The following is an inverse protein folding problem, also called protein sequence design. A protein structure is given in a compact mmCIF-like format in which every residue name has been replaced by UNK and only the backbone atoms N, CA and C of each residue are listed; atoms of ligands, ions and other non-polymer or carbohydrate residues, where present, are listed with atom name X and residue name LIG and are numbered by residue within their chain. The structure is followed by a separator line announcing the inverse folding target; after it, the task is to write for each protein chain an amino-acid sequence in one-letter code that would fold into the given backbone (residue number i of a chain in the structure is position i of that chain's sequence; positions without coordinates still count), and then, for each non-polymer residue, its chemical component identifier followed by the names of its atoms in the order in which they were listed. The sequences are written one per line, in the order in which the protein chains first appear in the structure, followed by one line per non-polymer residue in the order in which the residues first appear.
data_IF_566725070558
#
_entry.id   IF_566725070558
#
_cell.length_a   1.000
_cell.length_b   1.000
_cell.length_c   1.000
_cell.angle_alpha   90.00
_cell.angle_beta   90.00
_cell.angle_gamma   90.00
#
_symmetry.space_group_name_H-M   'P 1'
#
loop_
_entity.id
_entity.type
_entity.pdbx_description
1 polymer ?
#
# COMPACT_ATOMS: atom_id res chain seq x y z
N UNK A 1 0.54 -48.03 15.01
CA UNK A 1 2.10 -48.10 14.37
C UNK A 1 1.70 -46.92 13.39
N UNK A 2 1.84 -45.53 13.20
CA UNK A 2 1.97 -44.35 12.63
C UNK A 2 3.17 -44.65 11.72
N UNK A 3 3.32 -44.06 10.43
CA UNK A 3 4.30 -43.98 10.06
C UNK A 3 4.80 -42.69 10.07
N UNK A 4 6.45 -42.17 10.25
CA UNK A 4 6.70 -40.71 10.41
C UNK A 4 7.06 -40.26 9.09
N UNK A 5 6.56 -38.89 8.86
CA UNK A 5 7.14 -38.81 7.62
C UNK A 5 8.72 -37.51 7.59
N UNK A 6 9.36 -37.85 6.55
CA UNK A 6 10.41 -37.55 6.69
C UNK A 6 10.39 -36.21 6.60
N UNK A 7 11.26 -35.57 7.72
CA UNK A 7 11.86 -34.23 7.67
C UNK A 7 13.02 -33.93 6.34
N UNK A 8 12.99 -32.19 5.37
CA UNK A 8 13.65 -32.37 4.21
C UNK A 8 14.11 -31.21 5.06
N UNK A 9 15.40 -31.24 5.72
CA UNK A 9 15.97 -29.61 5.44
C UNK A 9 16.56 -29.09 3.97
N UNK A 10 16.26 -28.28 3.62
CA UNK A 10 16.38 -27.91 2.64
C UNK A 10 17.56 -26.26 2.84
N UNK A 11 18.56 -25.98 2.83
CA UNK A 11 19.35 -25.30 3.02
C UNK A 11 19.58 -24.76 1.21
N UNK A 12 19.28 -23.54 1.06
CA UNK A 12 19.00 -22.67 0.22
C UNK A 12 20.42 -21.59 0.28
N UNK A 13 21.47 -21.59 -0.62
CA UNK A 13 22.47 -20.55 -0.77
C UNK A 13 21.99 -19.68 -0.99
N UNK A 14 23.01 -18.41 -1.20
CA UNK A 14 22.59 -16.97 -1.57
C UNK A 14 22.62 -17.72 -3.06
N UNK A 15 22.05 -17.09 -3.60
CA UNK A 15 21.19 -16.45 -4.53
C UNK A 15 20.29 -16.31 -5.14
N UNK A 16 20.25 -14.65 -5.52
CA UNK A 16 19.27 -13.56 -6.45
C UNK A 16 17.98 -13.75 -6.80
N UNK A 17 16.99 -13.04 -6.66
CA UNK A 17 15.45 -13.20 -6.69
C UNK A 17 14.64 -14.59 -7.61
N UNK A 18 15.50 -15.33 -8.15
CA UNK A 18 15.11 -16.59 -8.62
C UNK A 18 15.75 -17.73 -8.08
N UNK A 19 15.90 -17.48 -6.73
CA UNK A 19 15.80 -18.91 -5.52
C UNK A 19 14.53 -18.15 -4.96
N UNK A 20 13.91 -17.10 -4.81
CA UNK A 20 12.08 -16.85 -4.63
C UNK A 20 11.70 -17.76 -5.11
N UNK A 21 12.07 -17.64 -6.58
CA UNK A 21 10.83 -18.57 -7.51
C UNK A 21 10.82 -20.06 -7.49
N UNK A 22 11.86 -20.66 -6.97
CA UNK A 22 12.01 -22.24 -6.65
C UNK A 22 11.49 -22.53 -5.48
N UNK A 23 11.18 -22.01 -4.90
CA UNK A 23 10.85 -22.41 -2.78
C UNK A 23 8.94 -22.80 -3.34
N UNK A 24 8.64 -21.58 -4.10
CA UNK A 24 6.99 -21.97 -4.25
C UNK A 24 6.14 -22.56 -5.03
N UNK A 25 7.28 -22.85 -6.33
CA UNK A 25 6.44 -23.60 -7.30
C UNK A 25 5.97 -24.82 -7.38
N UNK A 26 6.56 -25.64 -5.71
CA UNK A 26 6.16 -27.22 -5.72
C UNK A 26 5.03 -27.34 -5.48
N UNK A 27 4.08 -26.70 -4.76
CA UNK A 27 2.86 -26.89 -4.62
C UNK A 27 1.66 -26.23 -4.72
N UNK A 28 1.85 -25.94 -5.96
CA UNK A 28 0.38 -24.99 -6.85
C UNK A 28 0.02 -25.91 -7.77
N UNK A 29 -1.29 -25.74 -7.99
CA UNK A 29 -1.80 -26.39 -9.71
C UNK A 29 -1.26 -25.56 -10.70
N UNK A 30 -1.48 -26.30 -11.66
CA UNK A 30 -0.69 -25.19 -12.99
C UNK A 30 -1.27 -23.76 -13.61
N UNK A 31 -2.66 -23.26 -13.15
CA UNK A 31 -3.43 -22.01 -13.34
C UNK A 31 -3.07 -21.53 -12.17
N UNK A 32 -2.56 -21.86 -11.09
CA UNK A 32 -1.87 -21.10 -9.66
C UNK A 32 -0.23 -20.65 -9.91
N UNK A 33 -0.17 -22.06 -10.65
CA UNK A 33 1.43 -21.80 -11.48
C UNK A 33 1.76 -20.37 -12.24
N UNK A 34 0.66 -19.96 -13.60
CA UNK A 34 1.23 -19.23 -14.63
C UNK A 34 0.74 -18.24 -13.71
N UNK A 35 -0.15 -17.76 -13.19
CA UNK A 35 -0.39 -16.16 -11.84
C UNK A 35 0.98 -16.28 -11.41
N UNK A 36 1.24 -16.78 -10.59
CA UNK A 36 2.68 -16.84 -9.96
C UNK A 36 4.11 -16.53 -10.76
N UNK A 37 3.62 -16.81 -11.78
CA UNK A 37 5.35 -16.69 -12.79
C UNK A 37 5.04 -15.44 -13.20
N UNK A 38 3.44 -15.13 -13.54
CA UNK A 38 3.16 -13.86 -14.20
C UNK A 38 3.43 -12.79 -13.20
N UNK A 39 3.28 -13.19 -11.33
CA UNK A 39 3.42 -12.35 -10.70
C UNK A 39 5.09 -12.16 -10.14
N UNK A 40 5.74 -12.68 -10.70
CA UNK A 40 7.33 -12.82 -10.28
C UNK A 40 7.76 -11.73 -11.43
N UNK A 41 7.38 -11.72 -12.52
CA UNK A 41 7.90 -10.79 -13.39
C UNK A 41 6.75 -9.30 -12.83
N UNK A 42 5.94 -9.16 -12.49
CA UNK A 42 5.42 -7.81 -12.02
C UNK A 42 5.89 -7.39 -10.59
N UNK A 43 6.65 -8.41 -9.82
CA UNK A 43 7.72 -8.04 -8.71
C UNK A 43 8.60 -7.74 -9.52
N UNK A 44 9.33 -8.76 -10.19
CA UNK A 44 10.66 -7.66 -10.60
C UNK A 44 10.68 -6.43 -11.76
N UNK A 45 9.46 -6.09 -12.02
CA UNK A 45 9.40 -4.26 -12.77
C UNK A 45 8.68 -3.65 -11.40
N UNK A 46 8.21 -4.16 -10.87
CA UNK A 46 8.06 -3.03 -9.67
C UNK A 46 9.02 -2.88 -8.40
N UNK A 47 10.09 -4.03 -8.47
CA UNK A 47 11.51 -3.58 -7.76
C UNK A 47 12.51 -2.88 -8.39
N UNK A 48 12.66 -3.58 -9.62
CA UNK A 48 13.43 -2.33 -10.40
C UNK A 48 13.23 -1.20 -11.01
N UNK A 49 11.74 -0.73 -10.51
CA UNK A 49 11.83 0.40 -10.20
C UNK A 49 11.97 1.29 -9.27
N UNK A 50 12.41 0.83 -8.18
CA UNK A 50 12.45 1.13 -6.80
C UNK A 50 14.01 2.34 -7.14
N UNK A 51 14.35 2.59 -7.95
CA UNK A 51 15.46 3.96 -8.40
C UNK A 51 15.04 5.26 -7.09
N UNK A 52 15.59 5.18 -5.96
CA UNK A 52 15.16 6.35 -5.82
C UNK A 52 14.94 7.60 -6.11
N UNK A 53 13.63 8.47 -5.71
CA UNK A 53 13.18 10.22 -6.56
C UNK A 53 14.51 10.56 -6.52
N UNK A 54 14.90 11.22 -7.09
CA UNK A 54 16.24 12.37 -7.08
C UNK A 54 15.83 13.61 -5.70
N UNK A 55 16.63 13.66 -5.28
CA UNK A 55 16.46 14.87 -3.96
C UNK A 55 15.93 15.99 -4.47
N UNK A 56 15.59 16.81 -3.97
CA UNK A 56 15.43 18.30 -4.85
C UNK A 56 16.48 19.18 -4.93
N UNK A 57 17.03 19.73 -5.71
CA UNK A 57 18.38 20.59 -5.73
C UNK A 57 18.63 21.48 -4.68
N UNK A 58 19.94 20.99 -4.30
CA UNK A 58 20.50 21.72 -2.75
C UNK A 58 20.32 23.01 -2.80
N UNK A 59 19.56 23.88 -2.36
CA UNK A 59 19.42 25.25 -1.81
C UNK A 59 20.73 25.46 -0.45
N UNK A 60 22.05 25.87 -0.89
CA UNK A 60 22.90 25.62 -0.16
C UNK A 60 22.75 26.96 1.29
N UNK A 61 22.06 26.28 2.36
CA UNK A 61 22.28 27.16 3.51
C UNK A 61 23.05 26.17 4.21
N UNK A 62 24.37 26.62 5.15
CA UNK A 62 24.89 25.99 5.75
C UNK A 62 24.46 26.32 6.96
N UNK A 63 23.54 25.06 7.78
CA UNK A 63 23.26 24.96 8.89
C UNK A 63 23.23 23.32 8.81
N UNK A 64 23.82 22.82 9.88
CA UNK A 64 24.07 21.22 10.19
C UNK A 64 22.90 20.51 9.75
N UNK A 65 22.12 19.26 9.43
CA UNK A 65 21.59 18.84 8.73
C UNK A 65 21.66 17.61 8.47
N UNK A 66 21.23 16.83 9.97
CA UNK A 66 21.34 15.18 9.22
C UNK A 66 20.61 14.59 8.19
N UNK A 67 21.13 14.56 7.74
CA UNK A 67 20.47 13.51 6.29
C UNK A 67 20.47 12.45 6.44
N UNK A 68 18.05 12.47 6.47
CA UNK A 68 17.57 11.44 7.08
C UNK A 68 17.40 10.34 5.59
N UNK A 69 18.23 10.69 4.41
CA UNK A 69 18.45 9.44 3.33
C UNK A 69 19.78 9.04 3.45
N UNK A 70 20.63 8.95 4.42
CA UNK A 70 21.77 8.10 3.95
C UNK A 70 21.51 6.49 4.86
N UNK A 71 20.48 6.58 4.87
CA UNK A 71 19.99 4.84 5.86
C UNK A 71 20.06 3.48 4.33
N UNK A 72 19.61 4.27 3.28
CA UNK A 72 18.92 2.98 2.86
C UNK A 72 20.51 2.02 2.45
N UNK A 73 19.82 0.54 3.02
CA UNK A 73 20.99 0.15 3.13
C UNK A 73 21.32 -0.67 1.69
N UNK A 74 23.21 -1.24 1.07
CA UNK A 74 23.47 -1.29 -0.39
C UNK A 74 23.10 -2.77 -0.01
N UNK A 75 22.18 -3.16 -0.51
CA UNK A 75 21.88 -4.68 -1.01
C UNK A 75 20.60 -4.72 -0.75
N UNK A 76 20.67 -6.53 -1.43
CA UNK A 76 18.69 -6.34 -1.49
C UNK A 76 17.98 -6.19 0.37
N UNK A 77 16.87 -6.47 0.41
CA UNK A 77 16.48 -6.68 1.71
C UNK A 77 16.63 -7.83 2.57
N UNK A 78 16.90 -7.75 3.76
CA UNK A 78 17.47 -8.87 4.59
C UNK A 78 15.53 -9.83 4.74
N UNK A 79 14.69 -9.70 3.68
CA UNK A 79 13.92 -10.71 3.91
C UNK A 79 13.52 -11.53 2.49
N UNK A 80 12.65 -12.46 3.34
CA UNK A 80 11.50 -13.30 1.89
C UNK A 80 10.44 -13.56 2.57
N UNK A 81 9.33 -13.51 1.42
CA UNK A 81 8.14 -14.09 1.22
C UNK A 81 7.84 -15.50 1.57
N UNK A 82 7.00 -16.04 2.30
CA UNK A 82 6.45 -17.71 2.44
C UNK A 82 5.65 -17.40 3.28
N UNK A 83 4.75 -19.07 2.57
CA UNK A 83 3.36 -19.36 3.16
C UNK A 83 3.70 -19.43 5.04
N UNK A 84 2.67 -18.89 5.25
CA UNK A 84 2.70 -19.52 6.62
C UNK A 84 1.92 -20.51 7.56
N UNK A 85 1.66 -20.74 8.42
CA UNK A 85 0.71 -22.29 8.88
C UNK A 85 -0.36 -21.84 8.65
N UNK A 86 -1.31 -20.74 8.89
CA UNK A 86 -2.45 -20.40 9.08
C UNK A 86 -2.59 -18.85 8.60
N UNK A 87 -1.79 -17.86 8.22
CA UNK A 87 -1.95 -17.03 7.46
C UNK A 87 -1.95 -16.55 5.85
N UNK A 88 -1.99 -18.02 5.03
CA UNK A 88 -1.59 -17.82 3.91
C UNK A 88 0.04 -17.11 3.98
N UNK A 89 0.47 -16.02 3.02
CA UNK A 89 2.00 -15.96 2.96
C UNK A 89 2.43 -14.69 3.94
N UNK A 90 3.12 -14.92 4.87
CA UNK A 90 3.74 -13.91 5.68
C UNK A 90 5.37 -13.70 4.82
N UNK A 91 6.22 -12.59 5.67
CA UNK A 91 7.32 -11.44 5.50
C UNK A 91 8.64 -12.65 6.67
N UNK A 92 9.57 -12.87 6.05
CA UNK A 92 10.19 -13.84 7.41
C UNK A 92 12.12 -13.12 7.32
N UNK A 93 12.29 -12.99 8.06
CA UNK A 93 13.77 -12.47 8.15
C UNK A 93 14.73 -13.15 7.53
N UNK A 94 15.49 -13.46 6.74
CA UNK A 94 16.95 -14.05 6.16
C UNK A 94 17.82 -13.80 6.53
N UNK A 95 18.50 -12.96 7.88
CA UNK A 95 19.54 -12.98 8.40
C UNK A 95 19.12 -11.89 9.85
N UNK A 96 19.69 -12.12 10.76
CA UNK A 96 19.48 -11.12 12.09
C UNK A 96 19.17 -9.56 11.53
N UNK A 97 18.32 -8.93 12.18
CA UNK A 97 17.58 -7.29 12.18
C UNK A 97 17.90 -6.72 13.21
N UNK A 98 18.66 -5.07 13.42
CA UNK A 98 18.85 -4.87 14.49
C UNK A 98 17.36 -3.65 14.98
N UNK A 99 17.03 -3.97 15.91
CA UNK A 99 15.71 -2.66 16.74
C UNK A 99 16.31 -1.34 15.74
N UNK A 100 15.15 -1.04 15.60
CA UNK A 100 15.82 0.40 14.64
C UNK A 100 16.43 0.33 12.94
N UNK A 101 16.24 -0.59 13.14
CA UNK A 101 17.20 -1.03 11.42
C UNK A 101 16.02 -0.69 10.70
N UNK A 102 16.24 -0.11 9.16
CA UNK A 102 15.23 -0.06 8.22
C UNK A 102 15.57 -1.38 7.75
N UNK A 103 14.23 -1.87 7.25
CA UNK A 103 14.39 -3.39 6.84
C UNK A 103 14.33 -3.03 5.13
N UNK A 104 13.11 -2.25 4.88
CA UNK A 104 13.32 -2.10 3.10
C UNK A 104 12.15 -0.73 3.29
N UNK A 105 12.37 0.01 2.06
CA UNK A 105 11.18 1.01 1.67
C UNK A 105 10.24 0.78 -0.01
N UNK A 106 8.99 0.70 0.20
CA UNK A 106 8.20 0.78 -0.74
C UNK A 106 7.58 1.74 -1.36
N UNK A 107 7.46 1.64 -2.61
CA UNK A 107 6.87 2.76 -3.56
C UNK A 107 5.36 2.09 -3.64
N UNK A 108 4.09 2.49 -3.43
CA UNK A 108 3.07 2.18 -3.61
C UNK A 108 2.89 2.10 -5.33
N UNK A 109 1.74 1.41 -5.37
CA UNK A 109 1.30 0.68 -6.57
C UNK A 109 0.03 1.65 -7.13
N UNK A 110 -0.64 1.98 -5.85
CA UNK A 110 -1.69 3.16 -6.13
C UNK A 110 -1.60 3.70 -5.09
N UNK A 111 -1.71 5.05 -5.01
CA UNK A 111 -2.02 6.10 -3.94
C UNK A 111 -3.18 7.20 -4.50
N UNK A 112 -3.86 7.83 -3.27
CA UNK A 112 -4.78 8.65 -3.76
C UNK A 112 -5.15 9.85 -2.21
N UNK A 113 -4.65 11.20 -2.49
CA UNK A 113 -4.98 12.14 -1.26
C UNK A 113 -6.56 11.87 -0.96
N UNK A 114 -6.75 11.81 0.23
CA UNK A 114 -8.43 12.25 0.39
C UNK A 114 -9.12 12.91 0.23
N UNK A 115 -10.14 12.84 0.08
CA UNK A 115 -10.78 14.80 -0.59
C UNK A 115 -10.59 15.95 0.24
N UNK A 116 -10.48 15.65 1.40
CA UNK A 116 -10.10 16.90 2.07
C UNK A 116 -8.72 17.05 2.34
N UNK A 117 -7.79 16.27 1.48
CA UNK A 117 -6.58 16.75 1.48
C UNK A 117 -5.79 17.21 -0.04
N UNK A 118 -6.21 17.32 -0.92
CA UNK A 118 -6.54 17.24 -2.44
C UNK A 118 -5.72 17.88 -2.60
N UNK A 119 -5.86 19.44 -1.91
CA UNK A 119 -5.41 21.13 -2.56
C UNK A 119 -3.85 20.95 -1.92
N UNK A 120 -3.87 19.81 -0.83
CA UNK A 120 -2.88 20.31 0.22
C UNK A 120 -1.64 19.32 -0.06
N UNK A 121 -1.79 18.52 -0.48
CA UNK A 121 -0.70 17.58 -0.86
C UNK A 121 -0.92 17.30 -2.50
N UNK A 122 0.43 16.53 -3.28
CA UNK A 122 0.78 16.65 -4.02
C UNK A 122 0.00 15.44 -4.55
N UNK A 123 -0.50 15.49 -5.75
CA UNK A 123 -1.57 14.44 -6.42
C UNK A 123 -1.41 13.02 -6.82
N UNK A 124 0.61 13.01 -6.64
CA UNK A 124 1.13 12.08 -7.05
C UNK A 124 1.52 11.04 -5.61
N UNK A 125 2.60 11.85 -5.02
CA UNK A 125 3.43 11.25 -4.05
C UNK A 125 2.89 11.80 -2.22
N UNK A 126 2.03 12.41 -2.51
CA UNK A 126 1.05 12.41 -1.25
C UNK A 126 2.37 13.42 -0.45
N UNK A 127 3.24 13.98 -0.84
CA UNK A 127 4.06 15.02 -0.09
C UNK A 127 2.77 16.43 0.04
N UNK A 128 3.18 17.08 1.30
CA UNK A 128 2.63 18.30 1.65
C UNK A 128 3.16 19.11 0.95
N UNK A 129 2.07 20.39 0.83
CA UNK A 129 2.91 21.45 -0.43
C UNK A 129 2.99 22.37 0.47
N UNK A 130 3.72 23.18 0.69
CA UNK A 130 4.02 24.50 0.89
C UNK A 130 3.02 25.66 0.42
N UNK A 131 2.24 26.14 1.29
CA UNK A 131 1.22 27.55 0.50
C UNK A 131 1.78 28.35 0.38
N UNK A 132 1.99 28.80 -1.03
CA UNK A 132 2.29 29.67 -1.71
C UNK A 132 1.18 30.95 -1.16
N UNK A 133 1.60 31.73 -0.44
CA UNK A 133 0.37 33.08 -0.48
C UNK A 133 -0.41 33.41 -1.32
N UNK A 134 0.24 32.99 -2.98
CA UNK A 134 -0.20 33.60 -3.66
C UNK A 134 -0.83 32.99 -4.95
N UNK A 135 -1.11 31.91 -4.95
CA UNK A 135 -1.49 30.84 -6.00
C UNK A 135 -3.39 31.00 -5.85
N UNK A 136 -3.61 31.70 -6.68
CA UNK A 136 -4.75 31.90 -7.32
C UNK A 136 -5.00 29.81 -8.02
N UNK A 137 -4.92 29.23 -7.41
CA UNK A 137 -5.44 27.89 -7.48
C UNK A 137 -6.20 27.79 -8.24
N UNK A 138 -6.59 27.20 -9.22
CA UNK A 138 -7.78 27.38 -9.97
C UNK A 138 -8.18 25.54 -9.38
N UNK A 139 -9.45 25.80 -8.59
CA UNK A 139 -9.76 24.67 -7.72
C UNK A 139 -9.92 23.49 -8.16
N UNK A 140 -9.59 23.36 -9.26
CA UNK A 140 -9.98 21.98 -9.92
C UNK A 140 -8.45 21.36 -10.49
N UNK A 141 -7.44 22.28 -10.28
CA UNK A 141 -6.56 21.51 -10.69
C UNK A 141 -5.56 20.50 -9.83
N UNK A 142 -5.20 19.61 -10.47
CA UNK A 142 -4.54 18.38 -9.91
C UNK A 142 -2.57 19.27 -9.36
N UNK A 143 -2.46 19.17 -7.81
CA UNK A 143 -1.09 19.79 -8.16
C UNK A 143 -0.22 19.14 -7.64
N UNK A 144 1.27 18.45 -8.23
CA UNK A 144 2.07 18.22 -7.82
C UNK A 144 3.76 19.11 -7.30
N UNK A 145 4.23 18.69 -6.39
CA UNK A 145 5.25 19.40 -5.75
C UNK A 145 6.32 19.17 -6.55
N UNK A 146 6.76 18.71 -7.64
CA UNK A 146 7.72 18.93 -8.58
C UNK A 146 7.26 18.43 -9.96
N UNK A 147 7.96 18.89 -11.10
CA UNK A 147 7.75 18.69 -12.18
C UNK A 147 8.19 16.43 -12.40
N UNK A 148 8.91 16.02 -11.57
CA UNK A 148 9.16 15.03 -11.64
C UNK A 148 7.80 14.09 -11.37
N UNK A 149 7.08 14.76 -10.11
CA UNK A 149 5.97 14.13 -9.40
C UNK A 149 4.64 14.16 -10.84
N UNK A 150 4.25 15.75 -11.58
CA UNK A 150 3.41 15.96 -12.83
C UNK A 150 3.88 14.97 -13.79
N UNK A 151 5.63 14.68 -14.16
CA UNK A 151 5.85 13.32 -15.33
C UNK A 151 4.96 12.03 -14.75
N UNK A 152 5.58 11.80 -13.80
CA UNK A 152 5.22 10.49 -13.27
C UNK A 152 3.72 10.00 -13.05
N UNK A 153 2.83 11.31 -12.78
CA UNK A 153 1.62 10.94 -12.67
C UNK A 153 0.83 10.95 -14.04
N UNK A 154 1.34 11.05 -15.03
CA UNK A 154 0.20 10.58 -16.16
C UNK A 154 0.26 9.80 -16.84
N UNK A 155 0.72 8.61 -16.17
CA UNK A 155 -0.01 6.92 -16.02
C UNK A 155 -1.06 6.78 -15.66
N UNK A 156 -1.91 7.87 -14.99
CA UNK A 156 -3.55 8.12 -14.63
C UNK A 156 -4.13 9.16 -14.96
N UNK A 157 -2.92 10.87 -14.59
CA UNK A 157 -3.45 11.80 -14.83
C UNK A 157 -4.29 12.05 -15.84
N UNK A 158 -3.35 12.03 -16.95
CA UNK A 158 -3.83 12.57 -18.34
C UNK A 158 -5.31 11.56 -18.78
N UNK A 159 -5.18 10.56 -18.37
CA UNK A 159 -6.92 9.65 -18.52
C UNK A 159 -8.23 10.32 -17.56
N UNK A 160 -7.59 11.02 -16.34
CA UNK A 160 -8.28 11.20 -14.82
C UNK A 160 -8.96 12.51 -15.66
N UNK A 161 -7.88 13.52 -16.44
CA UNK A 161 -8.55 14.94 -16.71
C UNK A 161 -9.67 14.86 -17.96
N UNK A 162 -9.87 13.34 -18.84
CA UNK A 162 -10.86 13.22 -20.01
C UNK A 162 -12.06 13.10 -19.29
N UNK A 163 -12.35 12.85 -17.97
CA UNK A 163 -13.39 12.64 -17.65
C UNK A 163 -14.27 13.43 -16.69
N UNK A 164 -15.28 13.47 -16.41
CA UNK A 164 -16.05 14.18 -15.05
C UNK A 164 -16.60 13.19 -14.14
N UNK A 165 -15.76 13.50 -13.36
CA UNK A 165 -15.60 12.91 -12.03
C UNK A 165 -16.99 13.43 -10.82
N UNK A 166 -17.11 14.76 -11.24
CA UNK A 166 -18.16 15.28 -10.16
C UNK A 166 -19.61 14.52 -9.63
N UNK A 167 -20.19 13.88 -10.26
CA UNK A 167 -21.07 13.03 -9.81
C UNK A 167 -20.44 11.60 -8.87
N UNK A 168 -19.27 11.12 -8.63
CA UNK A 168 -18.35 10.10 -8.47
C UNK A 168 -17.76 10.77 -7.45
N UNK A 169 -17.15 11.61 -7.46
CA UNK A 169 -15.92 12.36 -6.15
C UNK A 169 -17.53 13.03 -5.42
N UNK A 170 -18.66 13.57 -5.91
CA UNK A 170 -19.68 13.59 -5.07
C UNK A 170 -20.75 12.66 -4.41
N UNK A 171 -20.68 11.50 -4.88
CA UNK A 171 -20.96 10.08 -4.03
C UNK A 171 -19.97 10.08 -2.93
N UNK A 172 -18.43 9.70 -3.59
CA UNK A 172 -17.88 9.44 -2.54
C UNK A 172 -17.39 10.78 -1.72
N UNK A 173 -17.34 11.71 -0.99
CA UNK A 173 -17.63 12.81 -0.41
C UNK A 173 -18.48 12.57 0.48
N UNK A 174 -19.91 12.57 -0.12
CA UNK A 174 -20.94 12.34 0.91
C UNK A 174 -21.06 11.08 1.90
N UNK A 175 -20.73 9.96 1.21
CA UNK A 175 -20.73 8.96 1.81
C UNK A 175 -19.18 8.75 2.42
N UNK A 176 -18.59 9.71 2.71
CA UNK A 176 -16.98 8.90 3.03
C UNK A 176 -16.10 8.17 2.73
N UNK A 177 -16.66 7.81 1.14
CA UNK A 177 -15.78 6.56 0.95
C UNK A 177 -14.78 6.89 0.13
N UNK A 178 -13.43 6.28 0.69
CA UNK A 178 -12.50 6.63 0.32
C UNK A 178 -11.53 5.71 -1.01
N UNK A 179 -11.99 4.08 -0.69
CA UNK A 179 -11.60 3.45 -1.32
C UNK A 179 -11.81 3.38 -2.74
N UNK A 180 -13.47 3.61 -3.33
CA UNK A 180 -13.42 3.51 -4.55
C UNK A 180 -12.44 4.98 -5.63
N UNK A 181 -11.70 5.51 -4.29
CA UNK A 181 -10.89 6.97 -5.17
C UNK A 181 -9.67 6.07 -5.98
N UNK A 182 -9.05 4.53 -4.86
CA UNK A 182 -8.05 4.18 -5.42
C UNK A 182 -8.76 3.57 -6.55
N UNK A 183 -9.98 2.76 -6.81
CA UNK A 183 -9.96 1.94 -7.96
C UNK A 183 -9.82 2.96 -9.40
N UNK A 184 -10.92 4.20 -8.85
CA UNK A 184 -10.73 5.29 -10.25
C UNK A 184 -9.56 5.36 -10.82
N UNK A 185 -8.63 5.76 -10.01
CA UNK A 185 -6.74 5.19 -10.53
C UNK A 185 -6.47 4.45 -10.85
N UNK A 186 -6.57 3.35 -10.78
CA UNK A 186 -6.66 1.80 -11.00
C UNK A 186 -7.16 1.62 -12.46
N UNK A 187 -7.89 2.14 -12.46
CA UNK A 187 -9.06 2.40 -13.60
C UNK A 187 -8.15 3.00 -14.82
N UNK A 188 -7.93 4.35 -14.37
CA UNK A 188 -6.86 5.00 -15.44
C UNK A 188 -5.80 4.69 -16.04
N UNK A 189 -5.45 4.35 -15.13
CA UNK A 189 -3.88 3.60 -14.91
C UNK A 189 -3.55 2.06 -15.68
N UNK A 190 -4.89 1.43 -15.70
CA UNK A 190 -5.28 0.94 -16.91
C UNK A 190 -5.30 0.76 -18.33
N UNK A 191 -6.22 1.73 -18.42
CA UNK A 191 -6.68 2.87 -19.55
C UNK A 191 -5.54 2.90 -19.88
N UNK A 192 -4.31 3.35 -19.71
CA UNK A 192 -3.52 4.11 -20.26
C UNK A 192 -2.07 3.12 -20.86
N UNK A 193 -2.49 1.92 -20.22
CA UNK A 193 -1.75 0.55 -20.26
C UNK A 193 -0.52 0.46 -19.70
N UNK A 194 -0.49 1.75 -18.83
CA UNK A 194 0.36 1.60 -17.40
C UNK A 194 0.64 0.00 -16.63
N UNK A 195 -0.64 -0.39 -16.08
CA UNK A 195 -0.61 -1.48 -15.58
C UNK A 195 -1.32 -2.57 -16.26
N UNK A 196 -1.66 -3.78 -15.80
CA UNK A 196 -2.27 -4.93 -16.24
C UNK A 196 -3.89 -4.74 -15.20
N UNK A 197 -4.91 -5.22 -15.50
CA UNK A 197 -6.33 -4.97 -14.76
C UNK A 197 -6.18 -6.08 -13.85
N UNK A 198 -5.18 -6.70 -13.71
CA UNK A 198 -5.32 -7.90 -12.83
C UNK A 198 -3.81 -7.62 -11.54
N UNK A 199 -2.99 -6.36 -11.34
CA UNK A 199 -2.36 -6.12 -11.22
C UNK A 199 -2.33 -6.63 -9.78
N UNK A 200 -3.91 -6.46 -9.31
CA UNK A 200 -3.94 -6.87 -7.78
C UNK A 200 -4.62 -8.21 -7.43
N UNK A 201 -4.62 -8.99 -8.38
CA UNK A 201 -4.89 -10.64 -7.94
C UNK A 201 -3.87 -11.10 -7.26
N UNK A 202 -3.32 -10.90 -7.06
CA UNK A 202 -2.14 -11.43 -5.47
C UNK A 202 -2.31 -11.16 -4.63
N UNK A 203 -3.21 -10.13 -3.75
CA UNK A 203 -2.93 -9.22 -2.93
C UNK A 203 -4.57 -10.49 -2.60
N UNK A 204 -5.08 -10.58 -1.15
CA UNK A 204 -6.00 -11.29 -0.61
C UNK A 204 -7.20 -10.72 -0.60
N UNK A 205 -8.15 -10.97 -1.40
CA UNK A 205 -9.44 -10.07 -1.22
C UNK A 205 -10.44 -10.28 0.30
N UNK A 206 -11.19 -9.34 0.51
CA UNK A 206 -12.05 -9.46 1.64
C UNK A 206 -13.30 -9.95 1.28
N UNK A 207 -13.88 -10.53 2.37
CA UNK A 207 -14.88 -11.27 2.48
C UNK A 207 -16.24 -10.12 1.93
N UNK A 208 -17.20 -10.13 1.23
CA UNK A 208 -18.31 -9.18 0.74
C UNK A 208 -19.08 -9.89 1.20
N UNK A 209 -19.87 -8.99 2.10
CA UNK A 209 -21.55 -9.17 2.66
C UNK A 209 -22.68 -9.23 1.30
N UNK A 210 -23.59 -9.79 0.93
CA UNK A 210 -24.67 -9.07 -0.31
C UNK A 210 -25.12 -7.83 -0.24
N UNK A 211 -25.28 -6.89 0.87
CA UNK A 211 -25.35 -5.94 0.87
C UNK A 211 -24.28 -5.30 0.71
N UNK A 212 -23.14 -5.07 1.09
CA UNK A 212 -22.02 -4.13 0.36
C UNK A 212 -21.92 -4.40 -1.03
N UNK A 213 -22.55 -5.76 -2.06
CA UNK A 213 -21.46 -6.45 -3.10
C UNK A 213 -23.26 -4.97 -3.83
N UNK A 214 -24.31 -4.53 -3.24
CA UNK A 214 -25.37 -3.99 -3.84
C UNK A 214 -24.96 -2.55 -3.90
N UNK A 215 -24.34 -2.14 -2.67
CA UNK A 215 -23.92 -0.82 -2.43
C UNK A 215 -22.86 -0.17 -3.31
N UNK A 216 -21.78 -1.31 -3.71
CA UNK A 216 -20.78 -1.05 -4.99
C UNK A 216 -20.94 -1.16 -6.24
N UNK A 217 -22.56 -1.49 -6.61
CA UNK A 217 -22.99 -1.12 -7.74
C UNK A 217 -23.13 0.27 -8.08
N UNK A 218 -23.80 0.95 -7.32
CA UNK A 218 -23.64 2.39 -7.58
C UNK A 218 -22.78 3.18 -7.62
N UNK A 219 -21.28 2.69 -7.13
CA UNK A 219 -20.07 3.18 -7.35
C UNK A 219 -19.42 2.73 -8.70
N UNK A 220 -19.64 1.48 -9.06
CA UNK A 220 -19.40 1.75 -10.50
C UNK A 220 -20.10 2.16 -11.53
N UNK A 221 -21.34 2.02 -11.71
CA UNK A 221 -21.84 2.72 -12.33
C UNK A 221 -22.02 4.25 -12.85
N UNK A 222 -21.17 4.99 -11.41
CA UNK A 222 -20.43 6.39 -11.38
C UNK A 222 -19.23 6.04 -12.04
N UNK A 223 -19.01 5.47 -11.95
CA UNK A 223 -17.28 5.18 -12.53
C UNK A 223 -17.41 5.08 -13.67
N UNK A 224 -17.94 4.20 -14.53
CA UNK A 224 -18.18 3.62 -15.78
C UNK A 224 -19.15 4.81 -16.55
N UNK A 225 -19.92 5.64 -15.94
CA UNK A 225 -20.66 6.67 -16.39
C UNK A 225 -19.56 8.09 -17.07
N UNK A 226 -18.57 8.11 -16.18
CA UNK A 226 -17.68 8.92 -16.24
C UNK A 226 -16.41 9.12 -16.68
N UNK A 227 -16.32 7.32 -17.26
CA UNK A 227 -15.08 7.13 -18.07
C UNK A 227 -16.00 6.51 -19.78
N UNK A 228 -17.05 6.18 -20.08
CA UNK A 228 -17.70 6.21 -21.08
C UNK A 228 -18.46 7.52 -21.78
N UNK A 229 -18.13 8.90 -21.14
CA UNK A 229 -18.98 9.67 -21.46
C UNK A 229 -17.38 10.38 -21.86
N UNK A 230 -16.08 10.26 -21.76
CA UNK A 230 -14.92 10.83 -21.90
C UNK A 230 -14.78 9.83 -23.75
N UNK A 231 -13.28 10.21 -24.05
CA UNK A 231 -13.21 10.11 -25.50
C UNK A 231 -12.25 8.91 -25.53
N UNK A 232 -12.04 7.93 -24.28
CA UNK A 232 -11.82 7.16 -24.43
C UNK A 232 -13.05 5.61 -24.94
N UNK A 233 -12.22 4.80 -25.49
CA UNK A 233 -12.82 3.64 -26.68
C UNK A 233 -13.48 2.38 -25.71
N UNK A 234 -14.44 1.92 -26.44
CA UNK A 234 -15.18 1.07 -25.41
C UNK A 234 -13.68 -0.42 -25.69
N UNK A 235 -12.62 -0.45 -26.36
CA UNK A 235 -11.88 -1.34 -26.45
C UNK A 235 -11.02 -1.68 -24.78
N UNK A 236 -10.66 -0.10 -24.69
CA UNK A 236 -10.05 0.29 -23.52
C UNK A 236 -10.89 -0.36 -22.07
N UNK A 237 -12.15 0.26 -22.16
CA UNK A 237 -13.36 -0.43 -21.20
C UNK A 237 -13.55 -1.90 -20.97
N UNK A 238 -13.28 -2.79 -22.40
CA UNK A 238 -13.21 -4.24 -22.01
C UNK A 238 -13.55 -4.77 -20.42
N UNK A 239 -12.26 -4.35 -19.56
CA UNK A 239 -11.54 -4.79 -18.59
C UNK A 239 -12.80 -4.07 -17.39
N UNK A 240 -13.22 -3.22 -17.30
CA UNK A 240 -14.40 -2.25 -16.72
C UNK A 240 -15.68 -3.27 -16.82
N UNK A 241 -15.36 -3.81 -15.62
CA UNK A 241 -16.65 -5.24 -15.60
C UNK A 241 -17.20 -4.46 -14.08
N UNK A 242 -18.19 -4.98 -13.71
CA UNK A 242 -18.99 -4.66 -11.71
C UNK A 242 -18.01 -6.19 -11.26
N UNK A 243 -17.51 -7.35 -11.60
CA UNK A 243 -16.59 -8.02 -10.95
C UNK A 243 -15.17 -7.39 -11.00
N UNK A 244 -14.90 -7.28 -11.97
CA UNK A 244 -13.80 -6.17 -11.95
C UNK A 244 -13.76 -4.99 -10.57
N UNK A 245 -14.56 -4.35 -10.73
CA UNK A 245 -14.60 -3.30 -9.99
C UNK A 245 -15.07 -3.66 -7.98
N UNK A 246 -16.07 -4.41 -8.17
CA UNK A 246 -15.86 -5.80 -6.76
C UNK A 246 -14.25 -6.00 -6.48
N UNK A 247 -14.50 -6.91 -7.31
CA UNK A 247 -13.04 -7.68 -7.01
C UNK A 247 -11.86 -7.08 -6.68
N UNK A 248 -11.39 -5.96 -6.68
CA UNK A 248 -10.58 -4.83 -6.96
C UNK A 248 -10.53 -4.17 -5.63
N UNK A 249 -11.66 -3.58 -5.52
CA UNK A 249 -12.75 -3.08 -3.96
C UNK A 249 -12.27 -3.83 -2.76
N UNK A 250 -12.67 -5.18 -3.23
CA UNK A 250 -12.27 -6.32 -2.02
C UNK A 250 -10.97 -6.16 -1.47
N UNK A 251 -10.04 -6.37 -2.16
CA UNK A 251 -8.60 -6.15 -2.25
C UNK A 251 -8.19 -5.22 -1.73
N UNK A 252 -8.88 -3.66 -1.85
CA UNK A 252 -7.87 -2.51 -1.11
C UNK A 252 -8.70 -2.80 -0.16
N UNK A 253 -9.98 -3.16 0.11
CA UNK A 253 -10.15 -2.55 1.30
C UNK A 253 -9.93 -3.40 2.82
N UNK A 254 -8.74 -4.27 2.66
CA UNK A 254 -8.26 -5.09 3.39
C UNK A 254 -6.53 -4.95 3.41
N UNK A 255 -6.01 -4.51 2.48
CA UNK A 255 -4.37 -4.09 1.87
C UNK A 255 -4.27 -2.57 1.36
N UNK A 256 -5.38 -1.47 1.90
CA UNK A 256 -4.85 -0.07 1.74
C UNK A 256 -4.15 0.06 3.16
N UNK A 257 -3.24 0.55 3.00
CA UNK A 257 -2.84 1.77 4.25
C UNK A 257 -3.32 3.28 4.23
N UNK A 258 -3.82 3.87 5.41
CA UNK A 258 -3.89 4.96 5.18
C UNK A 258 -2.42 5.97 5.80
N UNK A 259 -2.45 6.69 5.00
CA UNK A 259 -1.17 7.27 4.94
C UNK A 259 -1.16 8.41 5.88
N UNK A 260 0.27 8.34 7.07
CA UNK A 260 -0.31 9.95 7.78
C UNK A 260 1.34 10.08 7.91
N UNK A 261 1.70 11.27 7.54
CA UNK A 261 3.19 11.72 7.25
C UNK A 261 3.65 12.51 8.51
N UNK A 262 4.83 11.60 9.34
CA UNK A 262 5.34 12.12 10.36
C UNK A 262 6.22 13.35 10.23
N UNK A 263 6.70 13.78 8.42
CA UNK A 263 7.86 14.43 8.55
C UNK A 263 7.27 16.18 8.68
N UNK A 264 7.89 16.58 8.92
CA UNK A 264 7.28 18.43 9.14
C UNK A 264 7.50 18.97 10.12
N UNK A 265 7.41 17.94 11.57
CA UNK A 265 7.85 18.05 12.77
C UNK A 265 9.20 18.63 12.99
N UNK A 266 9.26 19.86 13.48
CA UNK A 266 10.96 20.00 13.52
C UNK A 266 10.90 20.34 15.03
N UNK A 267 9.58 20.09 15.91
CA UNK A 267 9.84 19.85 17.47
C UNK A 267 8.66 19.16 18.26
N UNK A 268 8.77 18.47 19.22
CA UNK A 268 7.71 18.26 19.67
C UNK A 268 6.64 18.79 20.09
N UNK A 269 6.52 20.26 20.05
CA UNK A 269 4.80 20.84 20.06
C UNK A 269 4.43 20.77 19.16
N UNK A 270 4.91 20.82 17.73
CA UNK A 270 4.31 20.27 16.77
C UNK A 270 4.21 19.57 16.39
N UNK A 271 4.61 18.10 17.06
CA UNK A 271 3.95 17.28 17.21
C UNK A 271 3.35 16.76 18.06
N UNK A 272 3.33 17.28 19.07
CA UNK A 272 2.26 17.54 20.13
C UNK A 272 0.71 18.38 19.43
N UNK A 273 1.00 19.13 18.82
CA UNK A 273 -0.25 20.00 18.12
C UNK A 273 -0.77 19.18 16.92
N UNK A 274 -0.36 18.51 16.02
CA UNK A 274 -0.70 17.18 15.22
C UNK A 274 -1.53 16.51 15.83
N UNK A 275 -0.74 15.39 16.76
CA UNK A 275 -1.51 14.59 17.60
C UNK A 275 -3.23 15.25 17.88
N UNK A 276 -3.56 16.06 18.05
CA UNK A 276 -4.77 17.29 18.32
C UNK A 276 -5.66 17.14 16.68
N UNK A 277 -5.45 17.28 15.72
CA UNK A 277 -5.41 17.81 14.76
C UNK A 277 -6.00 16.23 14.16
N UNK A 278 -7.29 15.67 14.39
CA UNK A 278 -8.11 14.44 13.89
C UNK A 278 -7.84 13.99 12.76
N UNK A 279 -7.27 15.25 11.50
CA UNK A 279 -6.71 14.73 10.34
C UNK A 279 -5.26 14.60 9.59
N UNK A 280 -4.48 13.73 10.33
CA UNK A 280 -3.13 13.46 10.41
C UNK A 280 -2.89 12.68 8.75
N UNK A 281 -4.21 11.96 8.32
CA UNK A 281 -3.82 11.24 7.50
C UNK A 281 -3.85 12.22 5.86
N UNK A 282 -3.19 12.03 5.34
CA UNK A 282 -3.35 13.22 3.84
C UNK A 282 -3.67 11.67 2.60
N UNK A 283 -3.93 10.91 2.56
CA UNK A 283 -4.66 10.07 1.57
C UNK A 283 -4.20 8.34 1.92
N UNK A 284 -4.52 7.34 1.09
CA UNK A 284 -4.51 6.03 0.94
C UNK A 284 -3.83 5.50 0.04
N UNK A 285 -3.08 4.38 0.44
CA UNK A 285 -2.52 3.82 -0.57
C UNK A 285 -2.37 2.28 -0.54
N UNK A 286 -2.27 1.63 -1.87
CA UNK A 286 -1.67 0.24 -1.67
C UNK A 286 -0.33 -0.06 -2.05
N UNK A 287 0.32 -1.19 -1.40
CA UNK A 287 1.70 -1.93 -1.83
C UNK A 287 1.81 -3.04 -2.06
N UNK A 288 2.87 -3.88 -2.76
CA UNK A 288 2.53 -4.86 -3.30
C UNK A 288 3.57 -5.75 -1.95
N UNK A 289 4.77 -5.60 -1.63
CA UNK A 289 5.46 -6.41 -0.58
C UNK A 289 4.53 -5.58 1.03
N UNK A 290 4.40 -4.59 1.39
CA UNK A 290 3.73 -4.55 2.45
C UNK A 290 2.47 -5.03 2.92
N UNK A 291 1.65 -5.52 1.58
CA UNK A 291 0.93 -6.01 1.98
C UNK A 291 0.49 -8.11 2.43
N UNK A 292 1.67 -7.93 2.58
CA UNK A 292 2.15 -9.36 2.98
C UNK A 292 2.62 -9.15 4.28
N UNK A 293 2.87 -8.19 5.18
CA UNK A 293 3.11 -8.36 6.20
C UNK A 293 1.97 -8.82 7.44
N UNK A 294 1.63 -9.70 8.20
CA UNK A 294 0.91 -10.40 9.16
C UNK A 294 0.80 -9.53 9.99
N UNK A 295 -0.73 -9.83 10.92
CA UNK A 295 -1.19 -8.72 11.93
C UNK A 295 -0.14 -9.22 13.19
N UNK A 296 0.03 -8.72 14.25
CA UNK A 296 0.10 -9.21 15.62
C UNK A 296 0.32 -7.93 16.42
N UNK A 297 -0.52 -7.74 17.60
CA UNK A 297 -1.16 -6.59 18.07
C UNK A 297 0.29 -6.18 19.28
N UNK A 298 1.71 -6.90 19.26
CA UNK A 298 2.23 -6.38 19.56
C UNK A 298 3.72 -6.79 18.89
N UNK A 299 4.03 -6.03 17.47
CA UNK A 299 4.85 -6.28 16.49
C UNK A 299 6.36 -6.38 16.52
N UNK A 300 6.88 -6.55 15.77
CA UNK A 300 8.21 -6.51 15.97
C UNK A 300 8.68 -5.46 14.44
N UNK A 301 7.65 -4.95 13.74
CA UNK A 301 7.75 -4.32 12.52
C UNK A 301 7.13 -3.22 12.85
N UNK A 302 6.93 -2.14 12.19
CA UNK A 302 6.46 -0.68 11.74
C UNK A 302 6.84 -0.78 10.66
N UNK A 303 5.82 0.64 10.17
CA UNK A 303 5.30 1.58 9.06
C UNK A 303 5.45 2.42 8.86
N UNK A 304 5.82 3.00 8.54
CA UNK A 304 5.91 4.84 8.67
C UNK A 304 5.85 5.52 7.34
N UNK A 305 5.70 6.70 7.35
CA UNK A 305 6.10 7.44 6.03
C UNK A 305 6.33 9.18 6.51
N UNK A 306 7.68 9.22 6.20
CA UNK A 306 7.82 10.29 6.37
C UNK A 306 7.63 11.46 5.80
N UNK A 307 7.60 11.79 4.56
CA UNK A 307 7.67 13.18 3.61
C UNK A 307 6.82 12.95 2.61
N UNK A 308 6.65 11.56 2.03
CA UNK A 308 5.61 11.41 1.52
C UNK A 308 5.17 9.44 1.39
N UNK A 309 3.95 9.22 -0.07
CA UNK A 309 4.12 7.95 0.29
C UNK A 309 4.76 6.86 -0.04
N UNK A 310 5.86 6.93 -0.02
CA UNK A 310 7.11 5.84 0.24
C UNK A 310 7.00 5.56 1.62
N UNK A 311 6.40 3.79 1.59
CA UNK A 311 6.66 3.18 2.94
C UNK A 311 7.97 3.10 3.61
N UNK A 312 8.42 2.86 4.81
CA UNK A 312 9.37 2.62 5.43
C UNK A 312 8.94 1.56 6.60
N UNK A 313 9.45 0.48 6.33
CA UNK A 313 9.37 -0.76 7.39
C UNK A 313 10.64 -0.93 8.37
N UNK A 314 10.31 -0.36 9.52
CA UNK A 314 11.39 -0.94 10.55
C UNK A 314 11.72 -1.44 11.47
N UNK A 315 12.74 -2.34 11.69
CA UNK A 315 11.94 -3.64 13.34
C UNK A 315 11.82 -2.28 14.31
N UNK A 316 11.09 -3.10 14.89
CA UNK A 316 10.97 -2.46 16.71
C UNK A 316 12.07 -3.08 17.95
N UNK A 317 12.49 -3.82 17.65
CA UNK A 317 13.02 -4.88 18.12
C UNK A 317 13.50 -5.76 17.49
N UNK A 318 15.06 -6.55 18.01
CA UNK A 318 16.16 -7.61 17.17
C UNK A 318 14.97 -8.69 16.74
N UNK A 319 14.96 -8.61 15.56
CA UNK A 319 14.55 -9.69 14.88
C UNK A 319 15.17 -10.74 14.20
N UNK A 320 15.27 -12.44 14.84
CA UNK A 320 15.82 -13.54 14.46
C UNK A 320 16.03 -14.07 13.53
N UNK A 321 16.73 -14.64 12.44
CA UNK A 321 16.66 -15.18 11.24
C UNK A 321 15.85 -16.34 11.17
N UNK A 322 14.48 -16.46 10.39
CA UNK A 322 13.52 -16.85 9.65
C UNK A 322 12.61 -16.89 10.78
N UNK A 323 12.31 -15.62 11.91
CA UNK A 323 11.66 -14.89 12.35
C UNK A 323 10.48 -14.32 11.40
N UNK A 324 9.17 -14.31 11.39
CA UNK A 324 8.10 -13.59 10.92
C UNK A 324 8.02 -12.47 11.41
N UNK A 325 7.93 -10.99 10.03
CA UNK A 325 7.72 -9.87 10.41
C UNK A 325 6.73 -9.53 10.28
N UNK A 326 5.76 -8.85 11.30
CA UNK A 326 4.18 -8.85 11.56
C UNK A 326 3.88 -6.85 12.03
N UNK A 327 2.93 -6.53 11.36
CA UNK A 327 3.03 -4.89 11.73
C UNK A 327 1.36 -5.05 12.69
N UNK A 328 1.30 -3.54 13.18
CA UNK A 328 -0.33 -3.83 13.52
C UNK A 328 -1.21 -2.82 12.77
N UNK A 329 -2.58 -3.59 12.64
CA UNK A 329 -3.40 -3.18 11.20
C UNK A 329 -4.25 -2.04 11.88
N UNK A 330 -4.29 -2.11 13.14
CA UNK A 330 -5.24 -1.34 14.16
C UNK A 330 -4.45 -0.62 15.25
N UNK A 331 -4.98 0.34 16.25
CA UNK A 331 -4.58 0.63 16.99
C UNK A 331 -4.50 -0.08 17.96
N UNK A 332 -3.43 -0.70 18.27
CA UNK A 332 -2.71 -1.13 19.67
C UNK A 332 -3.51 -0.89 20.65
N UNK A 333 -3.82 0.64 21.15
CA UNK A 333 -3.83 0.93 22.26
C UNK A 333 -5.60 0.43 22.80
N UNK A 334 -6.24 0.18 21.94
CA UNK A 334 -7.77 -0.31 22.44
C UNK A 334 -7.62 -1.67 23.29
N UNK A 335 -8.45 -1.93 24.28
CA UNK A 335 -8.43 -3.06 24.56
C UNK A 335 -9.20 -4.17 24.06
N UNK A 336 -8.86 -5.40 24.61
CA UNK A 336 -8.95 -6.67 23.38
C UNK A 336 -9.92 -6.87 22.78
N UNK A 337 -11.35 -6.49 23.47
CA UNK A 337 -12.31 -6.94 22.94
C UNK A 337 -12.91 -5.72 21.58
N UNK A 338 -12.17 -4.49 21.64
CA UNK A 338 -12.46 -3.82 20.90
C UNK A 338 -11.56 -3.98 19.45
N UNK A 339 -9.94 -4.94 20.05
CA UNK A 339 -9.46 -5.09 19.29
C UNK A 339 -9.76 -6.39 18.07
N UNK A 340 -10.16 -7.28 19.14
CA UNK A 340 -10.94 -8.29 18.26
C UNK A 340 -11.77 -8.31 17.17
N UNK A 341 -13.09 -7.16 17.48
CA UNK A 341 -13.91 -7.16 17.05
C UNK A 341 -13.63 -6.39 15.53
N UNK A 342 -12.61 -5.13 15.73
CA UNK A 342 -12.12 -4.95 14.52
C UNK A 342 -11.51 -5.26 13.55
N UNK A 343 -10.50 -6.91 14.11
CA UNK A 343 -9.95 -7.55 13.32
C UNK A 343 -10.70 -8.68 12.51
N UNK A 344 -11.82 -8.85 13.22
CA UNK A 344 -12.66 -9.72 12.54
C UNK A 344 -13.65 -8.89 11.80
N UNK A 345 -14.28 -7.87 12.00
CA UNK A 345 -15.31 -7.28 10.91
C UNK A 345 -14.41 -6.66 10.11
N UNK A 346 -12.72 -5.77 9.92
CA UNK A 346 -12.21 -5.17 9.29
C UNK A 346 -11.72 -6.38 8.19
N UNK A 347 -10.64 -7.19 8.59
CA UNK A 347 -10.18 -8.37 8.00
C UNK A 347 -10.62 -9.57 8.33
N UNK A 348 -11.19 -9.85 9.27
CA UNK A 348 -12.26 -11.25 8.96
C UNK A 348 -11.36 -12.34 9.39
N UNK A 349 -10.61 -12.20 10.58
CA UNK A 349 -9.86 -12.67 11.44
C UNK A 349 -10.10 -12.53 12.70
N UNK A 350 -9.70 -13.65 13.69
CA UNK A 350 -9.49 -13.34 15.39
C UNK A 350 -7.67 -13.88 15.43
N UNK A 351 -7.61 -12.10 16.03
CA UNK A 351 -5.83 -12.58 16.58
C UNK A 351 -5.82 -13.31 17.89
N UNK A 352 -4.89 -14.55 17.38
CA UNK A 352 -4.26 -15.14 18.65
C UNK A 352 -2.56 -14.83 18.85
N UNK A 353 -2.87 -13.88 18.73
CA UNK A 353 -1.38 -13.27 19.28
C UNK A 353 -1.09 -13.46 20.82
N UNK A 354 0.24 -13.18 21.45
CA UNK A 354 0.81 -13.21 22.79
C UNK A 354 -0.49 -12.41 23.65
N UNK A 355 -0.28 -11.13 23.27
CA UNK A 355 -1.32 -10.39 23.85
C UNK A 355 -2.72 -10.91 24.32
N UNK A 356 -3.39 -11.34 22.82
CA UNK A 356 -4.18 -11.48 22.70
C UNK A 356 -5.06 -12.33 23.42
N UNK A 357 -3.80 -13.90 23.67
CA UNK A 357 -4.32 -14.94 24.40
C UNK A 357 -4.03 -14.64 25.88
N UNK A 358 -2.87 -13.82 26.47
CA UNK A 358 -3.31 -13.23 27.78
C UNK A 358 -4.04 -12.28 28.25
N UNK A 359 -5.15 -11.96 27.49
CA UNK A 359 -6.10 -11.06 27.34
C UNK A 359 -6.39 -9.98 27.83
N UNK A 360 -4.72 -9.43 27.42
CA UNK A 360 -4.51 -8.16 27.31
C UNK A 360 -5.19 -6.80 26.30
#
# INVERSE_FOLDING_TARGET
MSPSRPKSNYFVSNSSLSSLEYAVEREMTSSSLARHRRWISQFKVAYSQTKPFPSPPSISSTAGRHNADSDVPSGPPPIRVSLTGSAGRGVFATRKIGAGDLIHTAKPLVAHPLLSSVHHVCNFCLRKLQRNANANADAHRATFCCKECERHSKVFHDVEMQADWSDFDKNCRERGLKYPLLVKRLACMVISGAISSDLLDILQPSSLSPHMVTELKEGYSLLRKALVKSSITDEQLLFLTQEWYTGVLARIRINAFRIELVGGYEDLLSLAAACVEAEAAVGNAVYMLPSFYNHNCDPNTHIIWINNANARLKALRDVEPDEELRICYIDASMDHEARQTLLYQGFGFICNCTRCSSGD
#
